data_IF_824582395790
#
_entry.id   IF_824582395790
#
_cell.length_a   1.000
_cell.length_b   1.000
_cell.length_c   1.000
_cell.angle_alpha   90.00
_cell.angle_beta   90.00
_cell.angle_gamma   90.00
#
_symmetry.space_group_name_H-M   'P 1'
#
loop_
_entity.id
_entity.type
_entity.pdbx_description
1 polymer ?
#
# COMPACT_ATOMS: atom_id res chain seq x y z
N UNK A 1 5.38 21.86 7.56
CA UNK A 1 5.42 20.62 8.58
C UNK A 1 5.54 19.24 7.46
N UNK A 2 6.88 18.34 7.75
CA UNK A 2 7.15 17.15 6.91
C UNK A 2 5.47 16.31 6.68
N UNK A 3 5.06 15.74 5.59
CA UNK A 3 3.82 14.67 5.69
C UNK A 3 4.35 13.97 4.97
N UNK A 4 3.85 12.66 5.75
CA UNK A 4 4.12 10.89 5.75
C UNK A 4 3.29 10.02 5.27
N UNK A 5 3.80 9.25 4.49
CA UNK A 5 2.92 8.51 4.22
C UNK A 5 3.19 6.84 4.60
N UNK A 6 2.45 6.57 5.08
CA UNK A 6 2.72 4.97 5.59
C UNK A 6 2.16 3.62 4.23
N UNK A 7 3.54 2.86 4.09
CA UNK A 7 2.99 1.90 3.28
C UNK A 7 2.59 1.02 3.96
N UNK A 8 1.13 0.84 3.79
CA UNK A 8 0.15 0.19 4.29
C UNK A 8 -0.36 -1.16 3.99
N UNK A 9 -0.17 -2.67 4.85
CA UNK A 9 -0.75 -3.84 3.84
C UNK A 9 -1.70 -4.48 4.36
N UNK A 10 -2.44 -3.80 5.71
CA UNK A 10 -3.18 -4.64 6.93
C UNK A 10 -2.20 -5.60 7.57
N UNK A 11 -1.42 -5.62 7.47
CA UNK A 11 -0.50 -6.77 8.01
C UNK A 11 0.22 -6.45 9.41
N UNK A 12 0.57 -7.47 10.38
CA UNK A 12 1.19 -7.18 11.64
C UNK A 12 2.24 -6.13 11.41
N UNK A 13 3.36 -6.17 10.58
CA UNK A 13 4.48 -5.61 10.17
C UNK A 13 4.56 -3.87 10.06
N UNK A 14 3.56 -3.62 9.06
CA UNK A 14 3.06 -2.57 8.57
C UNK A 14 2.05 -1.63 9.36
N UNK A 15 1.41 -2.52 10.12
CA UNK A 15 0.66 -1.88 11.32
C UNK A 15 1.55 -1.49 12.69
N UNK A 16 2.82 -2.22 13.09
CA UNK A 16 3.88 -1.72 13.97
C UNK A 16 4.28 -0.71 12.94
N UNK A 17 4.60 -0.84 12.03
CA UNK A 17 5.53 0.81 11.86
C UNK A 17 4.75 1.96 11.55
N UNK A 18 3.66 2.01 10.94
CA UNK A 18 2.34 2.73 11.54
C UNK A 18 2.11 3.19 13.11
N UNK A 19 2.04 2.45 13.86
CA UNK A 19 1.93 2.03 15.62
C UNK A 19 3.52 2.87 15.89
N UNK A 20 4.60 3.06 15.38
CA UNK A 20 5.54 3.90 15.98
C UNK A 20 6.12 4.93 15.52
N UNK A 21 5.57 5.38 14.08
CA UNK A 21 5.50 6.62 13.71
C UNK A 21 4.54 7.64 14.20
N UNK A 22 3.12 6.71 14.66
CA UNK A 22 2.24 7.81 14.90
C UNK A 22 2.97 7.68 16.93
N UNK A 23 3.41 7.27 17.36
CA UNK A 23 4.17 7.42 18.78
C UNK A 23 5.53 8.40 18.70
N UNK A 24 6.05 8.47 17.54
CA UNK A 24 7.31 9.64 17.44
C UNK A 24 6.43 11.03 16.95
N UNK A 25 4.93 11.18 16.84
CA UNK A 25 4.14 12.00 16.62
C UNK A 25 4.64 12.66 14.95
N UNK A 26 4.86 11.74 14.05
CA UNK A 26 5.15 12.26 12.92
C UNK A 26 3.66 12.39 11.81
N UNK A 27 3.42 13.44 11.15
CA UNK A 27 2.25 13.54 10.49
C UNK A 27 2.22 13.14 9.53
N UNK A 28 1.54 11.44 9.90
CA UNK A 28 1.19 10.67 8.89
C UNK A 28 -0.33 10.54 8.14
N UNK A 29 -0.21 11.57 7.12
CA UNK A 29 -1.39 12.15 6.66
C UNK A 29 -2.38 10.51 6.08
N UNK A 30 -1.84 10.37 5.63
CA UNK A 30 -2.31 8.83 4.37
C UNK A 30 -1.37 7.06 4.70
N UNK A 31 -1.97 6.90 4.52
CA UNK A 31 -1.65 5.50 4.27
C UNK A 31 -1.95 5.01 2.45
N UNK A 32 -1.05 4.10 2.66
CA UNK A 32 -0.55 3.45 0.98
C UNK A 32 -0.94 2.18 1.15
N UNK A 33 -2.15 1.44 0.31
CA UNK A 33 -1.67 -0.13 0.06
C UNK A 33 -1.74 -0.36 -1.77
N UNK A 34 -0.73 -1.01 -2.03
CA UNK A 34 -0.58 -1.09 -3.65
C UNK A 34 -1.07 -3.10 -3.58
N UNK A 35 -2.10 -3.28 -4.86
CA UNK A 35 -2.40 -4.33 -4.91
C UNK A 35 -1.44 -5.07 -5.98
N UNK A 36 -1.12 -5.91 -5.84
CA UNK A 36 -0.45 -6.95 -6.80
C UNK A 36 -1.74 -7.26 -8.07
N UNK A 37 -0.83 -7.35 -9.23
CA UNK A 37 -1.54 -8.16 -10.37
C UNK A 37 -1.60 -9.53 -10.70
N UNK A 38 -2.63 -9.81 -10.74
CA UNK A 38 -2.49 -11.69 -11.53
C UNK A 38 -2.63 -12.54 -10.16
N UNK A 39 -2.81 -13.56 -10.37
CA UNK A 39 -1.91 -15.05 -9.62
C UNK A 39 -0.49 -14.68 -9.29
N UNK A 40 -0.05 -13.93 -8.73
CA UNK A 40 1.37 -14.13 -8.33
C UNK A 40 1.54 -14.95 -7.64
N UNK A 41 2.72 -16.33 -8.31
CA UNK A 41 3.00 -17.19 -7.56
C UNK A 41 3.64 -16.84 -6.10
N UNK A 42 3.57 -15.96 -5.43
CA UNK A 42 4.03 -15.90 -4.49
C UNK A 42 3.23 -14.88 -3.20
N UNK A 43 2.34 -14.50 -4.02
CA UNK A 43 1.12 -13.63 -3.11
C UNK A 43 -0.32 -14.53 -2.96
N UNK A 44 -0.77 -15.41 -2.21
CA UNK A 44 -2.11 -15.95 -2.21
C UNK A 44 -2.72 -14.61 -1.69
N UNK A 45 -3.33 -14.50 -2.22
CA UNK A 45 -4.35 -13.15 -2.45
C UNK A 45 -4.57 -12.62 -1.31
N UNK A 46 -3.84 -11.63 -1.05
CA UNK A 46 -3.97 -11.45 0.74
C UNK A 46 -4.96 -10.49 0.53
N UNK A 47 -6.05 -10.61 1.69
CA UNK A 47 -6.99 -9.82 2.10
C UNK A 47 -6.58 -8.44 2.40
N UNK A 48 -6.41 -7.66 0.99
CA UNK A 48 -6.12 -6.00 1.31
C UNK A 48 -7.46 -5.45 1.61
N UNK A 49 -8.39 -5.86 0.94
CA UNK A 49 -9.67 -5.36 1.32
C UNK A 49 -9.99 -5.47 3.09
N UNK A 50 -9.05 -5.92 3.89
CA UNK A 50 -8.94 -6.04 4.90
C UNK A 50 -7.81 -4.06 5.32
N UNK A 51 -7.12 -4.26 4.92
CA UNK A 51 -6.18 -2.78 5.14
C UNK A 51 -7.51 -1.63 5.15
N UNK A 52 -8.37 -1.62 4.00
CA UNK A 52 -9.15 -0.77 4.35
C UNK A 52 -10.16 -0.56 5.79
N UNK A 53 -10.02 -1.19 6.15
CA UNK A 53 -11.35 -1.47 7.68
C UNK A 53 -9.86 -1.14 8.69
N UNK A 54 -9.18 -2.12 8.18
CA UNK A 54 -8.13 -0.84 9.49
C UNK A 54 -8.00 0.27 9.16
N UNK A 55 -7.94 1.03 8.11
CA UNK A 55 -7.40 2.08 7.59
C UNK A 55 -8.80 3.23 8.59
N UNK A 56 -10.08 2.73 7.63
CA UNK A 56 -10.62 3.43 8.76
C UNK A 56 -10.95 3.16 9.79
N UNK A 57 -10.52 2.22 10.72
CA UNK A 57 -10.42 1.99 12.04
C UNK A 57 -9.42 2.85 13.13
N UNK A 58 -8.47 3.11 11.96
CA UNK A 58 -7.14 4.11 12.61
C UNK A 58 -7.69 5.34 12.31
N UNK A 59 -8.57 6.21 11.75
CA UNK A 59 -8.89 7.38 11.18
C UNK A 59 -7.89 7.75 10.37
N UNK A 60 -7.21 7.19 9.49
CA UNK A 60 -6.27 7.95 7.88
C UNK A 60 -6.53 7.37 6.92
N UNK A 61 -6.73 8.15 6.08
CA UNK A 61 -7.09 7.76 4.51
C UNK A 61 -6.53 6.93 4.25
N UNK A 62 -6.85 6.24 3.49
CA UNK A 62 -5.87 4.85 2.79
C UNK A 62 -6.25 5.50 1.27
N UNK A 63 -4.75 5.38 0.43
CA UNK A 63 -4.75 5.24 -1.00
C UNK A 63 -4.49 3.93 -1.38
N UNK A 64 -5.25 3.19 -2.26
CA UNK A 64 -5.05 2.05 -3.12
C UNK A 64 -4.70 2.45 -4.51
N UNK A 65 -3.47 1.84 -4.88
CA UNK A 65 -3.23 1.59 -6.28
C UNK A 65 -3.30 0.09 -6.96
N UNK A 66 -3.86 -0.13 -7.57
CA UNK A 66 -3.44 -1.17 -8.88
C UNK A 66 -2.83 -0.91 -9.82
N UNK A 67 -2.26 -2.16 -10.27
CA UNK A 67 -1.56 -2.03 -11.53
C UNK A 67 -2.69 -1.71 -12.94
N UNK A 68 -3.72 -1.45 -12.60
CA UNK A 68 -4.66 -0.82 -13.81
C UNK A 68 -4.66 0.43 -13.88
N UNK A 69 -4.25 0.87 -12.66
CA UNK A 69 -3.78 2.43 -12.51
C UNK A 69 -2.76 2.68 -13.08
N UNK A 70 -1.80 2.15 -13.33
CA UNK A 70 -0.09 2.82 -13.90
C UNK A 70 0.01 2.66 -15.50
N UNK A 71 -1.70 3.06 -16.11
CA UNK A 71 -1.81 3.26 -17.51
C UNK A 71 -1.04 2.51 -18.15
N UNK A 72 -0.54 0.96 -18.04
CA UNK A 72 0.59 0.35 -19.00
C UNK A 72 0.07 0.12 -20.14
N UNK A 73 -0.82 0.55 -20.74
CA UNK A 73 -1.73 0.66 -22.08
C UNK A 73 -0.38 0.57 -23.22
N UNK A 74 0.33 1.63 -22.53
CA UNK A 74 1.39 2.32 -23.41
C UNK A 74 3.06 1.87 -23.26
N UNK A 75 3.57 1.25 -22.44
CA UNK A 75 5.03 1.11 -22.06
C UNK A 75 5.38 -0.63 -22.63
N UNK A 76 5.98 -0.39 -23.85
CA UNK A 76 6.48 -1.75 -24.58
C UNK A 76 7.80 -2.30 -23.32
N UNK A 77 7.72 -3.99 -23.29
CA UNK A 77 7.89 -4.59 -22.62
C UNK A 77 9.61 -3.91 -22.68
N UNK A 78 9.92 -4.07 -21.03
CA UNK A 78 11.44 -3.71 -21.03
C UNK A 78 12.33 -5.34 -20.64
N UNK A 79 11.97 -6.58 -21.06
CA UNK A 79 12.49 -7.81 -21.32
C UNK A 79 13.23 -7.85 -22.07
N UNK A 80 12.95 -7.37 -23.14
CA UNK A 80 14.06 -7.21 -24.30
C UNK A 80 15.22 -6.71 -24.36
N UNK A 81 15.98 -6.04 -23.36
CA UNK A 81 17.61 -5.42 -22.92
C UNK A 81 17.88 -6.06 -22.30
N UNK A 82 18.16 -7.96 -22.30
CA UNK A 82 19.05 -8.40 -21.41
C UNK A 82 20.28 -9.79 -22.79
#
# INVERSE_FOLDING_TARGET
MSDWVSLFSGGKDSSWALYRALQEDLDVSRLLTVHPAGDSYMYHTPATELAGLAAESVGVDLVEVSPEDFGADDVDDAGAQG
#
